data_IF_691994689028
#
_entry.id   IF_691994689028
#
_cell.length_a   1.000
_cell.length_b   1.000
_cell.length_c   1.000
_cell.angle_alpha   90.00
_cell.angle_beta   90.00
_cell.angle_gamma   90.00
#
_symmetry.space_group_name_H-M   'P 1'
#
loop_
_entity.id
_entity.type
_entity.pdbx_description
1 polymer ?
#
# COMPACT_ATOMS: atom_id res chain seq x y z
N UNK A 1 0.12 2.24 2.54
CA UNK A 1 -0.52 1.27 1.49
C UNK A 1 0.45 1.37 0.15
N UNK A 2 0.24 0.60 -0.62
CA UNK A 2 0.85 0.52 -1.90
C UNK A 2 0.46 1.86 -2.73
N UNK A 3 1.01 2.78 -2.38
CA UNK A 3 0.56 4.26 -3.38
C UNK A 3 0.71 3.87 -5.03
N UNK A 4 1.47 2.70 -5.75
CA UNK A 4 2.19 2.51 -7.21
C UNK A 4 0.39 1.50 -7.65
N UNK A 5 -0.13 1.26 -6.96
CA UNK A 5 -1.70 0.45 -7.04
C UNK A 5 -2.78 1.63 -6.93
N UNK A 6 -2.64 2.17 -6.30
CA UNK A 6 -3.91 3.33 -6.55
C UNK A 6 -4.40 3.77 -7.83
N UNK A 7 -5.10 2.62 -8.68
CA UNK A 7 -5.16 3.08 -9.67
C UNK A 7 -6.85 3.82 -9.75
N UNK A 8 -7.13 4.82 -10.83
CA UNK A 8 -7.85 5.44 -10.68
C UNK A 8 -9.21 4.67 -10.86
N UNK A 9 -10.28 4.76 -10.54
CA UNK A 9 -11.85 4.02 -10.49
C UNK A 9 -11.46 2.72 -9.43
N UNK A 10 -10.30 2.79 -8.94
CA UNK A 10 -10.15 1.27 -8.31
C UNK A 10 -10.84 1.38 -6.97
N UNK A 11 -11.66 0.26 -6.75
CA UNK A 11 -12.88 0.12 -5.20
C UNK A 11 -11.98 -0.81 -3.99
N UNK A 12 -12.07 -0.34 -3.10
CA UNK A 12 -12.37 -1.67 -1.82
C UNK A 12 -13.21 -2.64 -1.88
N UNK A 13 -12.69 -3.76 -1.85
CA UNK A 13 -13.35 -5.08 -1.67
C UNK A 13 -13.90 -5.43 -0.45
N UNK A 14 -13.72 -4.48 0.15
CA UNK A 14 -14.02 -4.55 1.62
C UNK A 14 -14.91 -3.68 2.15
N UNK A 15 -16.07 -3.88 2.73
CA UNK A 15 -16.97 -2.19 3.57
C UNK A 15 -16.17 -1.61 3.86
N UNK A 16 -16.32 -0.22 4.24
CA UNK A 16 -15.64 0.80 4.93
C UNK A 16 -15.90 0.52 6.43
N UNK A 17 -16.80 -0.06 7.02
CA UNK A 17 -17.15 -0.71 8.52
C UNK A 17 -16.34 -1.55 8.92
N UNK A 18 -14.96 -2.11 7.47
CA UNK A 18 -13.99 -2.87 8.33
C UNK A 18 -12.56 -1.63 8.22
N UNK A 19 -13.14 -0.65 8.35
CA UNK A 19 -12.00 0.37 8.71
C UNK A 19 -11.04 -0.22 10.00
N UNK A 20 -9.73 1.06 9.84
CA UNK A 20 -9.10 0.76 11.56
C UNK A 20 -9.58 0.01 13.11
N UNK A 21 -10.89 0.90 13.02
CA UNK A 21 -11.43 1.13 14.48
C UNK A 21 -12.73 0.42 14.56
N UNK A 22 -14.05 0.19 13.49
CA UNK A 22 -15.31 0.37 13.66
C UNK A 22 -15.92 -0.98 14.41
N UNK A 23 -15.20 -1.95 13.60
CA UNK A 23 -15.34 -3.32 14.57
C UNK A 23 -15.29 -3.53 15.81
N UNK A 24 -14.11 -2.78 15.97
CA UNK A 24 -13.93 -2.77 17.72
C UNK A 24 -14.05 -1.47 18.29
N UNK A 25 -14.02 -0.68 18.04
CA UNK A 25 -14.98 0.66 18.92
C UNK A 25 -15.08 1.74 17.89
N UNK A 26 -16.66 1.56 17.21
CA UNK A 26 -17.38 2.29 16.70
C UNK A 26 -17.59 3.66 16.89
N UNK A 27 -17.12 3.92 18.49
CA UNK A 27 -17.30 5.42 18.53
C UNK A 27 -16.15 6.28 18.92
N UNK A 28 -15.08 5.29 18.31
CA UNK A 28 -13.64 5.91 18.04
C UNK A 28 -13.69 7.28 16.98
N UNK A 29 -12.70 8.06 17.53
CA UNK A 29 -12.83 9.19 16.50
C UNK A 29 -12.23 8.98 15.03
N UNK A 30 -11.32 7.92 14.98
CA UNK A 30 -10.54 7.46 14.08
C UNK A 30 -11.30 6.70 12.89
N UNK A 31 -12.59 6.55 12.82
CA UNK A 31 -13.43 6.01 11.81
C UNK A 31 -13.41 6.47 10.53
N UNK A 32 -13.95 5.46 9.22
CA UNK A 32 -13.52 6.45 8.17
C UNK A 32 -15.09 7.30 8.39
N UNK A 33 -16.19 7.04 8.97
CA UNK A 33 -17.22 7.96 9.23
C UNK A 33 -17.01 9.16 9.28
N UNK A 34 -15.85 9.60 10.68
CA UNK A 34 -15.29 10.33 10.58
C UNK A 34 -14.42 11.31 9.92
N UNK A 35 -13.49 10.81 9.58
CA UNK A 35 -13.19 11.21 8.51
C UNK A 35 -13.75 11.71 7.53
N UNK A 36 -14.53 11.14 6.76
CA UNK A 36 -15.35 11.87 5.49
C UNK A 36 -16.40 12.80 6.66
N UNK A 37 -16.86 13.10 7.82
CA UNK A 37 -17.31 14.43 8.54
C UNK A 37 -16.44 15.53 8.50
N UNK A 38 -15.29 14.93 8.77
CA UNK A 38 -14.37 16.56 8.92
C UNK A 38 -13.86 16.65 8.03
N UNK A 39 -14.13 16.53 6.84
CA UNK A 39 -13.85 16.78 5.24
C UNK A 39 -15.14 17.27 4.30
N UNK A 40 -15.98 17.11 5.09
CA UNK A 40 -17.36 17.73 4.83
C UNK A 40 -17.76 16.70 3.42
N UNK A 41 -17.61 15.58 3.53
CA UNK A 41 -17.64 14.77 2.19
C UNK A 41 -19.12 13.46 2.94
N UNK A 42 -19.39 13.24 4.25
CA UNK A 42 -20.29 12.21 5.05
C UNK A 42 -21.39 12.49 3.92
N UNK A 43 -21.92 13.38 3.37
CA UNK A 43 -23.32 13.62 2.88
C UNK A 43 -23.50 12.99 1.13
N UNK A 44 -22.50 13.24 0.68
CA UNK A 44 -22.05 12.82 -0.91
C UNK A 44 -21.92 11.46 -0.60
N UNK A 45 -21.14 11.09 0.36
CA UNK A 45 -20.78 9.21 0.60
C UNK A 45 -21.88 8.93 0.84
N UNK A 46 -22.65 9.21 1.56
CA UNK A 46 -24.04 8.58 2.01
C UNK A 46 -24.93 8.73 0.56
N UNK A 47 -25.07 9.12 -0.05
CA UNK A 47 -25.80 9.71 -1.45
C UNK A 47 -25.26 8.54 -2.82
N UNK A 48 -23.84 7.99 -2.87
CA UNK A 48 -23.60 7.12 -3.53
C UNK A 48 -23.80 6.02 -3.42
N UNK A 49 -24.73 5.52 -2.20
CA UNK A 49 -25.09 4.33 -1.50
C UNK A 49 -24.12 3.04 -1.61
N UNK A 50 -22.87 2.96 -1.29
CA UNK A 50 -21.77 2.21 -1.28
C UNK A 50 -21.18 1.85 -0.46
N UNK A 51 -20.88 0.36 -0.42
CA UNK A 51 -20.10 0.08 1.18
C UNK A 51 -18.59 -0.12 0.70
N UNK A 52 -17.93 0.16 -0.67
CA UNK A 52 -17.24 -0.11 -1.49
C UNK A 52 -16.56 1.62 -1.52
N UNK A 53 -15.57 1.77 -0.73
CA UNK A 53 -15.30 3.52 -0.67
C UNK A 53 -14.25 3.38 -2.28
N UNK A 54 -14.30 4.16 -3.18
CA UNK A 54 -12.49 4.18 -4.38
C UNK A 54 -11.81 4.21 -2.93
N UNK A 55 -10.48 3.16 -3.60
CA UNK A 55 -8.92 3.31 -2.81
C UNK A 55 -8.05 4.33 -2.70
N UNK A 56 -8.38 5.19 -3.88
CA UNK A 56 -7.84 6.67 -3.35
C UNK A 56 -8.36 7.44 -2.04
N UNK A 57 -9.73 7.33 -2.02
CA UNK A 57 -10.35 7.89 -0.33
C UNK A 57 -10.17 7.53 0.49
N UNK A 58 -10.00 6.11 0.36
CA UNK A 58 -9.73 5.18 1.48
C UNK A 58 -8.02 5.33 2.13
N UNK A 59 -7.27 5.39 1.20
CA UNK A 59 -5.68 5.78 1.31
C UNK A 59 -5.60 7.16 2.04
N UNK A 60 -6.79 8.24 1.26
CA UNK A 60 -6.72 9.80 1.97
C UNK A 60 -7.29 10.02 3.46
N UNK A 61 -7.82 8.91 3.99
CA UNK A 61 -8.97 8.46 5.07
C UNK A 61 -7.20 7.68 6.09
N UNK A 62 -6.35 6.69 5.51
CA UNK A 62 -5.10 6.12 6.19
C UNK A 62 -3.90 7.27 7.02
N UNK A 63 -4.09 7.82 5.54
CA UNK A 63 -2.93 9.03 5.77
C UNK A 63 -3.19 10.34 6.57
N UNK A 64 -4.53 10.69 6.67
CA UNK A 64 -5.77 11.12 7.52
C UNK A 64 -5.39 10.80 9.10
N UNK A 65 -5.97 9.25 9.29
CA UNK A 65 -5.16 9.38 10.71
C UNK A 65 -3.71 8.80 11.15
N UNK A 66 -3.09 8.59 9.49
CA UNK A 66 -1.03 8.21 10.60
C UNK A 66 -0.96 9.78 10.92
N UNK A 67 -1.76 10.38 10.26
CA UNK A 67 -0.96 12.09 10.42
C UNK A 67 -1.15 12.57 11.97
N UNK A 68 -2.19 12.06 12.59
CA UNK A 68 -2.61 11.88 14.23
C UNK A 68 -1.70 11.58 15.16
N UNK A 69 -0.92 10.55 14.28
CA UNK A 69 0.42 9.77 15.09
C UNK A 69 1.55 10.45 14.83
N UNK A 70 1.73 11.09 13.98
CA UNK A 70 3.46 11.68 13.72
C UNK A 70 3.68 11.35 14.34
N UNK A 71 4.22 12.22 15.85
CA UNK A 71 4.77 12.20 16.85
C UNK A 71 5.70 10.97 17.80
N UNK A 72 4.49 9.79 17.01
CA UNK A 72 4.29 8.24 17.51
C UNK A 72 4.85 7.70 16.53
N UNK A 73 4.93 8.17 14.96
CA UNK A 73 5.88 7.37 14.09
C UNK A 73 7.13 7.87 13.58
N UNK A 74 7.52 6.82 12.97
CA UNK A 74 8.72 6.97 11.85
C UNK A 74 8.89 6.81 10.84
N UNK A 75 8.82 7.27 9.62
CA UNK A 75 8.99 6.63 8.23
C UNK A 75 10.47 6.57 7.91
N UNK A 76 10.43 6.35 6.90
CA UNK A 76 12.23 6.36 6.07
C UNK A 76 12.78 6.04 7.16
N UNK A 77 12.57 4.70 8.27
CA UNK A 77 13.56 4.05 8.72
C UNK A 77 13.42 2.22 8.84
N UNK A 78 14.78 1.85 8.11
CA UNK A 78 14.74 0.61 7.79
C UNK A 78 14.90 0.06 9.55
N UNK A 79 14.02 -1.11 9.82
CA UNK A 79 14.51 -2.10 10.95
C UNK A 79 15.35 -3.12 10.35
N UNK A 80 16.49 -3.08 10.84
CA UNK A 80 18.30 -3.90 10.35
C UNK A 80 17.40 -5.19 11.23
N UNK A 81 17.35 -5.16 12.73
CA UNK A 81 17.46 -6.60 13.54
C UNK A 81 16.69 -5.78 14.88
N UNK A 82 16.51 -7.20 15.57
CA UNK A 82 15.80 -7.10 16.60
C UNK A 82 16.06 -8.34 17.52
N UNK A 83 17.28 -7.87 18.63
CA UNK A 83 18.34 -8.34 19.10
C UNK A 83 17.05 -8.71 21.00
N UNK A 84 17.40 -9.82 21.63
CA UNK A 84 17.36 -10.06 22.68
C UNK A 84 18.08 -9.08 23.81
N UNK A 85 17.29 -8.69 24.70
CA UNK A 85 18.38 -7.84 26.22
C UNK A 85 17.42 -9.17 27.08
N UNK A 86 19.06 -9.77 27.39
CA UNK A 86 18.63 -10.83 28.62
C UNK A 86 18.98 -10.35 30.20
N UNK A 87 18.39 -10.87 31.00
CA UNK A 87 18.82 -10.81 31.93
C UNK A 87 18.69 -12.26 33.05
N UNK A 88 19.29 -12.46 34.01
CA UNK A 88 19.53 -13.85 34.06
C UNK A 88 18.45 -15.01 33.33
N UNK A 89 19.29 -15.10 32.07
CA UNK A 89 19.22 -15.80 30.97
C UNK A 89 17.52 -15.79 30.49
N UNK A 90 16.50 -14.61 31.08
CA UNK A 90 15.27 -14.52 30.52
C UNK A 90 15.91 -13.12 29.74
N UNK A 91 14.57 -13.02 28.49
CA UNK A 91 14.44 -12.00 27.92
C UNK A 91 13.49 -11.17 28.77
N UNK A 92 14.33 -9.63 28.89
CA UNK A 92 13.82 -8.61 29.31
C UNK A 92 13.59 -7.70 28.78
N UNK A 93 13.79 -7.48 27.68
CA UNK A 93 13.56 -6.15 26.32
C UNK A 93 13.81 -7.17 25.45
N UNK A 94 13.37 -5.89 24.60
CA UNK A 94 14.07 -5.67 22.88
C UNK A 94 14.97 -4.83 22.56
N UNK A 95 15.84 -4.97 21.91
CA UNK A 95 16.57 -3.98 21.08
C UNK A 95 16.45 -3.79 19.76
N UNK A 96 15.70 -2.77 19.03
CA UNK A 96 15.33 -2.56 18.02
C UNK A 96 16.37 -1.68 17.31
N UNK A 97 16.90 -2.09 16.31
CA UNK A 97 18.26 -1.39 15.75
C UNK A 97 17.00 -0.92 14.44
N UNK A 98 17.77 0.51 13.99
CA UNK A 98 16.86 0.72 12.84
C UNK A 98 18.16 1.49 11.51
N UNK A 99 17.75 1.97 10.77
CA UNK A 99 18.67 3.02 9.85
C UNK A 99 17.93 3.93 8.87
N UNK A 100 17.79 5.09 9.17
CA UNK A 100 17.13 6.00 7.92
C UNK A 100 18.45 6.27 6.83
N UNK A 101 17.39 6.94 6.15
CA UNK A 101 18.04 6.85 4.72
C UNK A 101 19.00 7.83 4.53
N UNK A 102 19.60 8.53 5.38
CA UNK A 102 21.42 8.91 5.61
C UNK A 102 22.11 7.82 6.04
N UNK A 103 21.95 6.73 6.22
CA UNK A 103 22.77 5.78 6.75
C UNK A 103 22.82 6.15 8.66
N UNK A 104 22.17 6.76 8.90
CA UNK A 104 22.43 6.80 10.59
C UNK A 104 21.64 6.01 11.37
N UNK A 105 21.99 5.06 12.10
CA UNK A 105 21.76 4.24 13.31
C UNK A 105 20.95 4.36 14.36
N UNK A 106 20.13 3.84 14.85
CA UNK A 106 19.16 4.78 15.75
C UNK A 106 19.10 2.81 16.84
N UNK A 107 19.02 3.06 17.89
CA UNK A 107 18.73 1.84 18.97
C UNK A 107 17.53 2.25 19.57
N UNK A 108 16.50 1.54 19.60
CA UNK A 108 15.31 1.66 21.04
C UNK A 108 15.47 0.06 21.59
N UNK A 109 14.82 0.61 23.13
CA UNK A 109 14.51 -0.77 23.74
C UNK A 109 13.26 -0.89 23.90
N UNK A 110 12.61 -1.68 24.14
CA UNK A 110 10.57 -2.19 24.40
C UNK A 110 10.71 -3.29 24.73
N UNK A 111 9.56 -3.21 25.49
CA UNK A 111 8.85 -4.99 26.08
C UNK A 111 8.10 -5.79 25.05
N UNK A 112 8.02 -4.93 24.04
CA UNK A 112 7.12 -5.74 22.82
C UNK A 112 6.96 -5.25 21.45
N UNK A 113 7.57 -6.30 20.71
CA UNK A 113 7.19 -5.74 19.00
C UNK A 113 6.69 -6.67 18.33
N UNK A 114 5.50 -5.58 17.73
CA UNK A 114 4.64 -6.17 17.04
C UNK A 114 5.15 -5.87 15.57
N UNK A 115 5.70 -6.92 14.46
CA UNK A 115 5.50 -7.29 13.13
C UNK A 115 4.09 -6.88 12.46
N UNK A 116 4.24 -5.96 11.44
CA UNK A 116 3.23 -5.77 10.87
C UNK A 116 3.64 -5.19 8.78
N UNK A 117 5.12 -6.25 8.96
CA UNK A 117 5.99 -5.73 7.62
C UNK A 117 5.19 -6.25 6.39
N UNK A 118 4.16 -6.55 6.17
CA UNK A 118 3.41 -7.52 4.90
C UNK A 118 4.04 -8.55 4.13
N UNK A 119 3.40 -8.22 2.95
CA UNK A 119 4.78 -9.40 2.26
C UNK A 119 5.35 -8.40 1.51
N UNK A 120 6.56 -9.80 0.78
CA UNK A 120 7.67 -9.12 -0.07
C UNK A 120 6.71 -9.64 -1.72
N UNK A 121 6.96 -8.78 -2.66
CA UNK A 121 6.38 -8.65 -3.98
C UNK A 121 7.41 -10.03 -4.48
N UNK A 122 6.16 -11.13 -5.19
CA UNK A 122 7.13 -12.35 -5.57
C UNK A 122 6.81 -12.45 -7.34
N UNK A 123 7.81 -12.25 -7.70
CA UNK A 123 8.13 -12.65 -9.25
C UNK A 123 8.21 -14.08 -9.86
N UNK A 124 7.43 -14.48 -10.48
CA UNK A 124 7.90 -16.05 -10.74
C UNK A 124 9.18 -16.50 -11.52
N UNK A 125 9.67 -17.68 -10.91
CA UNK A 125 11.16 -18.04 -11.56
C UNK A 125 11.36 -17.65 -13.08
N UNK A 126 10.83 -18.08 -13.90
CA UNK A 126 11.05 -17.90 -15.17
C UNK A 126 11.37 -16.36 -15.35
N UNK A 127 10.93 -15.72 -15.09
CA UNK A 127 10.80 -14.24 -14.67
C UNK A 127 12.24 -13.74 -14.01
N UNK A 128 12.93 -14.05 -13.19
CA UNK A 128 14.13 -14.03 -12.10
C UNK A 128 15.34 -13.02 -13.16
N UNK A 129 15.45 -13.86 -13.90
CA UNK A 129 16.43 -13.30 -14.49
C UNK A 129 16.98 -11.92 -15.58
N UNK A 130 15.30 -11.51 -15.23
CA UNK A 130 14.65 -10.17 -16.21
C UNK A 130 14.44 -9.48 -14.88
N UNK A 131 14.57 -9.70 -13.56
CA UNK A 131 13.86 -8.36 -12.48
C UNK A 131 14.86 -7.14 -12.64
N UNK A 132 15.71 -6.82 -13.34
CA UNK A 132 16.41 -5.91 -13.48
C UNK A 132 16.23 -4.84 -14.44
N UNK A 133 15.21 -5.61 -15.71
CA UNK A 133 14.68 -5.37 -16.86
C UNK A 133 13.59 -4.37 -16.65
N UNK A 134 13.42 -2.86 -16.84
CA UNK A 134 12.31 -2.16 -16.66
C UNK A 134 11.09 -2.53 -16.98
N UNK A 135 11.24 -3.20 -18.27
CA UNK A 135 10.07 -3.69 -18.73
C UNK A 135 8.78 -5.07 -18.16
N UNK A 136 10.08 -5.94 -16.80
CA UNK A 136 9.43 -6.49 -16.54
C UNK A 136 9.01 -6.26 -14.76
N UNK A 137 8.01 -6.09 -14.17
CA UNK A 137 7.68 -5.78 -12.94
C UNK A 137 6.23 -6.15 -12.12
N UNK A 138 6.26 -6.26 -10.84
CA UNK A 138 5.28 -6.59 -10.08
C UNK A 138 4.17 -5.29 -9.88
N UNK A 139 2.93 -5.80 -9.77
CA UNK A 139 1.83 -4.56 -9.76
C UNK A 139 2.54 -3.71 -8.76
N UNK A 140 2.63 -4.09 -7.50
CA UNK A 140 3.35 -3.37 -6.48
C UNK A 140 3.57 -2.23 -7.06
N UNK A 141 4.76 -2.11 -8.39
CA UNK A 141 5.21 -0.72 -8.85
C UNK A 141 4.59 -0.42 -10.09
N UNK A 142 3.45 -0.74 -10.42
CA UNK A 142 2.37 -0.71 -12.08
C UNK A 142 2.74 0.72 -12.22
N UNK A 143 2.02 1.96 -11.49
CA UNK A 143 1.97 3.05 -11.65
C UNK A 143 3.22 3.97 -11.45
N UNK A 144 4.00 3.60 -11.27
CA UNK A 144 5.57 4.34 -11.19
C UNK A 144 6.44 3.39 -12.48
N UNK A 145 6.25 2.27 -12.67
CA UNK A 145 6.81 1.72 -14.05
C UNK A 145 6.24 2.24 -15.33
N UNK A 146 4.35 2.15 -15.21
CA UNK A 146 3.83 2.84 -16.52
C UNK A 146 4.24 4.33 -16.52
N UNK A 147 4.17 4.86 -15.74
CA UNK A 147 4.37 6.69 -16.00
C UNK A 147 6.60 6.50 -16.93
N UNK A 148 6.82 5.23 -16.64
CA UNK A 148 8.10 5.31 -17.43
C UNK A 148 8.01 4.79 -18.81
N UNK A 149 6.95 4.04 -19.53
CA UNK A 149 6.78 3.71 -20.23
C UNK A 149 6.07 4.29 -21.75
N UNK A 150 6.76 4.10 -22.76
CA UNK A 150 6.41 4.76 -24.39
C UNK A 150 5.09 5.64 -24.17
N UNK A 151 4.13 4.32 -23.86
CA UNK A 151 2.50 4.88 -24.50
C UNK A 151 2.31 5.86 -23.17
N UNK A 152 2.67 6.43 -22.68
CA UNK A 152 2.48 7.54 -22.08
C UNK A 152 2.43 8.58 -22.93
N UNK A 153 3.73 8.65 -23.95
CA UNK A 153 3.50 9.36 -25.00
C UNK A 153 2.93 9.24 -26.18
N UNK A 154 1.75 8.31 -26.30
CA UNK A 154 0.75 7.67 -27.51
C UNK A 154 1.62 6.61 -27.98
N UNK A 155 2.99 6.27 -27.89
CA UNK A 155 3.64 5.45 -28.50
C UNK A 155 3.47 3.99 -28.65
N UNK A 156 3.20 3.32 -29.86
CA UNK A 156 2.20 1.83 -29.83
C UNK A 156 3.21 0.53 -28.74
N UNK A 157 3.15 0.11 -27.89
CA UNK A 157 3.30 -1.32 -27.26
C UNK A 157 2.50 -2.38 -27.02
N UNK A 158 2.92 -3.47 -26.94
CA UNK A 158 2.23 -4.49 -26.10
C UNK A 158 2.95 -5.03 -25.06
N UNK A 159 1.55 -5.13 -24.10
CA UNK A 159 1.85 -5.47 -22.68
C UNK A 159 1.00 -7.01 -22.36
N UNK A 160 2.08 -7.47 -21.77
CA UNK A 160 1.55 -9.03 -21.23
C UNK A 160 1.18 -8.71 -19.49
N UNK A 161 0.02 -9.15 -19.04
CA UNK A 161 -0.32 -9.15 -17.84
C UNK A 161 -0.37 -10.52 -17.46
N UNK A 162 0.35 -10.87 -16.43
CA UNK A 162 0.43 -12.69 -15.77
C UNK A 162 -0.10 -12.76 -14.58
N UNK A 163 -1.08 -13.22 -14.64
CA UNK A 163 -2.46 -13.88 -13.29
C UNK A 163 -3.55 -13.07 -13.73
N UNK A 164 -4.70 -13.94 -13.03
CA UNK A 164 -5.87 -13.53 -13.41
C UNK A 164 -6.37 -13.41 -11.85
N UNK A 165 -5.41 -12.57 -10.82
CA UNK A 165 -6.47 -12.10 -9.63
C UNK A 165 -6.97 -10.71 -10.12
N UNK A 166 -7.49 -10.51 -8.98
CA UNK A 166 -8.13 -8.63 -9.04
C UNK A 166 -7.23 -7.42 -9.81
N UNK A 167 -5.87 -7.54 -8.79
CA UNK A 167 -4.83 -6.83 -9.54
C UNK A 167 -5.20 -6.77 -11.15
N UNK A 168 -4.52 -7.63 -11.83
CA UNK A 168 -4.56 -8.26 -13.04
C UNK A 168 -5.68 -7.64 -13.51
N UNK A 169 -6.70 -8.07 -13.37
CA UNK A 169 -7.94 -7.39 -14.29
C UNK A 169 -8.08 -5.62 -13.84
N UNK A 170 -7.83 -5.04 -12.41
CA UNK A 170 -7.32 -3.76 -12.29
C UNK A 170 -6.67 -3.37 -13.31
N UNK A 171 -5.52 -3.96 -13.70
CA UNK A 171 -4.18 -3.27 -14.54
C UNK A 171 -4.79 -3.64 -15.87
N UNK A 172 -5.76 -4.44 -16.15
CA UNK A 172 -5.88 -4.53 -17.43
C UNK A 172 -7.44 -3.27 -18.31
N UNK A 173 -8.15 -3.00 -16.83
CA UNK A 173 -9.29 -2.25 -17.28
C UNK A 173 -8.34 -0.79 -16.99
N UNK A 174 -7.56 -0.28 -16.87
CA UNK A 174 -6.47 1.06 -16.75
C UNK A 174 -5.34 0.92 -17.83
N UNK A 175 -5.04 0.08 -18.32
CA UNK A 175 -4.30 0.04 -19.48
C UNK A 175 -5.09 0.02 -20.84
N UNK A 176 -6.38 -0.09 -20.74
CA UNK A 176 -7.44 -0.25 -21.59
C UNK A 176 -8.04 0.92 -21.98
N UNK A 177 -8.19 1.96 -20.48
CA UNK A 177 -8.49 3.11 -20.56
C UNK A 177 -8.25 4.14 -20.63
N UNK A 178 -6.28 4.47 -20.11
CA UNK A 178 -5.68 5.00 -19.80
C UNK A 178 -4.61 5.01 -21.00
N UNK A 179 -4.67 3.95 -21.42
CA UNK A 179 -3.81 4.20 -22.57
C UNK A 179 -4.01 3.28 -23.94
N UNK A 180 -5.08 3.87 -25.16
CA UNK A 180 -5.48 3.30 -26.27
C UNK A 180 -4.60 2.67 -26.86
N UNK A 181 -3.46 3.42 -27.40
CA UNK A 181 -2.09 2.44 -28.02
C UNK A 181 -1.57 1.49 -27.64
N UNK A 182 -1.70 0.75 -26.37
CA UNK A 182 -1.61 -0.53 -25.73
C UNK A 182 -1.76 -1.77 -26.11
N UNK A 183 -1.69 -2.54 -26.68
CA UNK A 183 -2.16 -3.82 -26.66
C UNK A 183 -1.78 -4.46 -25.42
N UNK A 184 -3.05 -5.11 -25.06
CA UNK A 184 -2.65 -5.96 -23.87
C UNK A 184 -3.03 -7.07 -24.00
N UNK A 185 -2.36 -8.21 -23.05
CA UNK A 185 -2.68 -9.59 -23.71
C UNK A 185 -2.60 -9.85 -21.65
N UNK A 186 -3.59 -10.83 -21.53
CA UNK A 186 -4.02 -11.21 -20.18
C UNK A 186 -3.81 -12.64 -20.21
N UNK A 187 -2.46 -13.35 -19.65
CA UNK A 187 -2.54 -14.74 -19.33
C UNK A 187 -2.23 -15.43 -17.94
#
# INVERSE_FOLDING_TARGET
WHGNTLVTQSELQISFLKDLVTLRNPTSPYSFVNYLKAHGRLVDFINLGTFYPCRMEYNDYLRWVAMQFEKQSRYGEEVLTIEPVLHNQQVEALRVISRDSTGHQQVRTTRSVVVSAGGTPRIPEVFKALKDDGRVFHHSQYLAQMARQPCVNNQPMSIAIIGGGQSAAEAFIDLNDSFPSVQVDMI
#
